data_IF_521026001340
#
_entry.id   IF_521026001340
#
_cell.length_a   1.000
_cell.length_b   1.000
_cell.length_c   1.000
_cell.angle_alpha   90.00
_cell.angle_beta   90.00
_cell.angle_gamma   90.00
#
_symmetry.space_group_name_H-M   'P 1'
#
loop_
_entity.id
_entity.type
_entity.pdbx_description
1 polymer ?
#
# COMPACT_ATOMS: atom_id res chain seq x y z
N UNK A 1 -5.09 -29.82 -12.48
CA UNK A 1 -5.61 -29.02 -13.90
C UNK A 1 -3.92 -29.11 -14.06
N UNK A 2 -2.96 -29.16 -15.21
CA UNK A 2 -1.66 -29.12 -15.76
C UNK A 2 -1.91 -28.54 -17.33
N UNK A 3 -1.34 -27.50 -17.66
CA UNK A 3 -1.06 -27.06 -19.25
C UNK A 3 0.57 -26.91 -19.02
N UNK A 4 1.20 -27.11 -20.42
CA UNK A 4 2.68 -27.05 -20.51
C UNK A 4 2.88 -26.53 -21.97
N UNK A 5 3.63 -25.66 -22.33
CA UNK A 5 3.59 -25.22 -23.59
C UNK A 5 5.01 -24.56 -23.45
N UNK A 6 6.06 -24.41 -24.53
CA UNK A 6 6.72 -22.91 -24.71
C UNK A 6 6.26 -21.84 -24.82
N UNK A 7 7.20 -20.42 -24.40
CA UNK A 7 6.33 -19.24 -24.48
C UNK A 7 5.89 -19.07 -25.68
N UNK A 8 4.65 -18.16 -26.07
CA UNK A 8 4.14 -17.91 -26.89
C UNK A 8 3.52 -18.57 -27.72
N UNK A 9 3.66 -20.33 -27.30
CA UNK A 9 3.02 -21.04 -28.98
C UNK A 9 1.42 -21.32 -28.25
N UNK A 10 1.08 -21.86 -29.47
CA UNK A 10 -0.63 -21.47 -29.59
C UNK A 10 -1.05 -23.00 -29.05
N UNK A 11 0.29 -24.24 -29.07
CA UNK A 11 -0.07 -25.58 -28.80
C UNK A 11 0.55 -26.16 -27.41
N UNK A 12 -0.30 -26.62 -26.24
CA UNK A 12 0.57 -27.29 -25.16
C UNK A 12 1.30 -28.53 -25.82
N UNK A 13 2.47 -28.29 -25.50
CA UNK A 13 3.36 -30.12 -25.06
C UNK A 13 2.55 -31.28 -24.36
N UNK A 14 1.65 -30.47 -23.33
CA UNK A 14 1.36 -31.62 -22.30
C UNK A 14 -0.44 -30.78 -21.71
N UNK A 15 -1.41 -31.54 -21.80
CA UNK A 15 -2.75 -31.11 -21.18
C UNK A 15 -3.36 -31.95 -20.91
N UNK A 16 -3.60 -31.47 -19.29
CA UNK A 16 -4.84 -32.29 -18.10
C UNK A 16 -5.53 -31.48 -17.93
N UNK A 17 -6.72 -31.84 -17.54
CA UNK A 17 -7.93 -31.38 -17.11
C UNK A 17 -7.72 -29.40 -16.95
N UNK A 18 -6.97 -29.54 -17.81
CA UNK A 18 -6.79 -27.69 -17.67
C UNK A 18 -7.98 -26.39 -17.96
N UNK A 19 -8.76 -26.94 -18.26
CA UNK A 19 -10.14 -26.09 -18.04
C UNK A 19 -11.04 -26.18 -16.77
N UNK A 20 -10.49 -27.30 -15.94
CA UNK A 20 -11.21 -27.37 -15.02
C UNK A 20 -10.85 -26.44 -13.96
N UNK A 21 -12.05 -25.83 -13.14
CA UNK A 21 -11.49 -24.64 -11.83
C UNK A 21 -10.40 -25.58 -10.81
N UNK A 22 -10.25 -24.97 -10.28
CA UNK A 22 -8.94 -25.57 -9.49
C UNK A 22 -8.60 -24.10 -8.24
N UNK A 23 -8.63 -24.45 -6.76
CA UNK A 23 -8.09 -23.33 -6.04
C UNK A 23 -6.67 -23.56 -6.65
N UNK A 24 -6.23 -21.66 -7.14
CA UNK A 24 -4.94 -21.47 -7.22
C UNK A 24 -4.40 -21.23 -6.79
N UNK A 25 -4.61 -21.30 -4.97
CA UNK A 25 -3.24 -20.93 -4.13
C UNK A 25 -2.23 -19.79 -4.37
N UNK A 26 -1.31 -19.68 -4.06
CA UNK A 26 -0.36 -18.90 -4.12
C UNK A 26 -0.20 -18.13 -5.04
N UNK A 27 -0.46 -19.00 -6.33
CA UNK A 27 -0.34 -18.96 -7.86
C UNK A 27 -1.31 -17.79 -8.49
N UNK A 28 -2.26 -17.33 -7.67
CA UNK A 28 -2.96 -15.93 -7.77
C UNK A 28 -1.99 -14.77 -7.20
N UNK A 29 -1.04 -14.56 -7.17
CA UNK A 29 -0.07 -13.62 -6.55
C UNK A 29 0.60 -13.15 -8.15
N UNK A 30 0.32 -14.75 -9.42
CA UNK A 30 0.79 -13.81 -10.50
C UNK A 30 -0.41 -13.09 -11.03
N UNK A 31 -1.65 -13.39 -10.89
CA UNK A 31 -2.42 -12.30 -11.21
C UNK A 31 -2.53 -11.09 -10.92
N UNK A 32 -2.23 -10.96 -9.39
CA UNK A 32 -2.50 -9.86 -8.83
C UNK A 32 -1.39 -9.07 -9.18
N UNK A 33 -0.42 -9.57 -9.18
CA UNK A 33 1.20 -8.88 -9.79
C UNK A 33 0.91 -8.33 -11.05
N UNK A 34 0.35 -8.69 -12.10
CA UNK A 34 0.72 -8.59 -13.48
C UNK A 34 -0.82 -7.76 -13.69
N UNK A 35 -2.14 -7.16 -12.86
CA UNK A 35 -2.78 -6.25 -12.38
C UNK A 35 -2.64 -4.84 -12.07
N UNK A 36 -1.47 -5.51 -10.67
CA UNK A 36 -0.48 -4.52 -9.80
C UNK A 36 0.31 -3.69 -10.96
N UNK A 37 0.80 -4.09 -11.68
CA UNK A 37 1.98 -3.65 -13.07
C UNK A 37 0.94 -2.53 -13.70
N UNK A 38 0.05 -3.08 -14.59
CA UNK A 38 -0.67 -2.35 -15.30
C UNK A 38 -1.40 -1.26 -14.94
N UNK A 39 -2.14 -1.55 -13.23
CA UNK A 39 -2.95 -0.23 -12.75
C UNK A 39 -1.70 0.78 -12.29
N UNK A 40 -0.85 0.54 -11.51
CA UNK A 40 -0.19 1.30 -10.73
C UNK A 40 0.75 1.79 -11.27
N UNK A 41 1.57 0.97 -12.21
CA UNK A 41 2.87 1.13 -12.90
C UNK A 41 4.04 0.27 -11.90
N UNK A 42 5.26 -0.08 -12.71
CA UNK A 42 6.50 -0.75 -12.25
C UNK A 42 6.77 0.13 -10.75
N UNK A 43 7.33 1.38 -11.34
CA UNK A 43 7.53 2.30 -10.27
C UNK A 43 6.75 3.22 -9.19
N UNK A 44 5.83 2.22 -9.05
CA UNK A 44 4.56 2.82 -8.27
C UNK A 44 5.21 2.91 -6.83
N UNK A 45 5.28 3.71 -5.45
CA UNK A 45 5.64 3.76 -4.10
C UNK A 45 4.43 4.24 -3.30
N UNK A 46 3.90 3.44 -2.78
CA UNK A 46 3.41 3.41 -1.58
C UNK A 46 3.77 4.86 -0.80
N UNK A 47 2.52 5.78 -0.43
CA UNK A 47 2.54 7.09 0.17
C UNK A 47 1.88 7.12 1.46
N UNK A 48 2.71 6.82 2.79
CA UNK A 48 2.11 7.04 3.92
C UNK A 48 2.55 8.49 4.00
N UNK A 49 0.89 9.68 5.01
CA UNK A 49 1.30 11.03 4.69
C UNK A 49 0.99 11.40 6.23
N UNK A 50 1.67 12.83 6.83
CA UNK A 50 0.98 13.40 7.70
C UNK A 50 0.16 14.68 7.30
N UNK A 51 -0.46 14.82 8.13
CA UNK A 51 -1.30 16.08 7.67
C UNK A 51 -1.87 16.58 8.86
N UNK A 52 -1.80 18.18 8.65
CA UNK A 52 -2.75 18.96 10.08
C UNK A 52 -3.66 19.81 9.36
N UNK A 53 -4.75 20.42 9.95
CA UNK A 53 -5.43 21.34 9.89
C UNK A 53 -4.79 22.75 10.24
N UNK A 54 -4.68 22.58 11.41
CA UNK A 54 -4.10 23.82 11.97
C UNK A 54 -2.02 23.93 11.66
N UNK A 55 -1.73 25.16 11.47
CA UNK A 55 -0.31 25.78 11.60
C UNK A 55 0.38 25.21 12.45
N UNK A 56 1.90 25.12 12.35
CA UNK A 56 2.54 25.08 13.48
C UNK A 56 3.08 26.22 14.06
N UNK A 57 2.88 26.77 15.24
CA UNK A 57 3.30 28.00 15.76
C UNK A 57 4.44 27.64 17.05
N UNK A 58 5.27 28.47 17.07
CA UNK A 58 7.11 28.27 17.72
C UNK A 58 6.90 26.70 17.96
N UNK A 59 6.77 25.91 17.12
CA UNK A 59 7.11 24.27 16.75
C UNK A 59 5.95 23.49 17.67
N UNK A 60 4.90 24.02 17.71
CA UNK A 60 3.57 23.22 18.63
C UNK A 60 2.72 23.43 17.34
N UNK A 61 1.99 22.63 16.96
CA UNK A 61 0.94 21.99 16.70
C UNK A 61 -0.44 22.32 17.55
N UNK A 62 -1.34 23.36 17.04
CA UNK A 62 -2.09 23.48 18.32
C UNK A 62 -3.61 22.63 17.21
N UNK A 63 -3.88 21.67 16.88
CA UNK A 63 -4.73 20.81 16.77
C UNK A 63 -4.70 19.19 16.63
N UNK A 64 -5.31 18.67 15.72
CA UNK A 64 -5.25 17.05 15.75
C UNK A 64 -3.99 16.98 14.49
N UNK A 65 -3.03 15.66 14.45
CA UNK A 65 -2.15 15.48 13.49
C UNK A 65 -2.31 14.16 12.88
N UNK A 66 -3.02 14.07 11.56
CA UNK A 66 -3.42 13.33 11.28
C UNK A 66 -2.47 12.09 10.32
N UNK A 67 -2.80 10.86 10.54
CA UNK A 67 -1.54 9.99 9.57
C UNK A 67 -2.70 9.21 9.44
N UNK A 68 -2.49 9.53 7.47
CA UNK A 68 -2.80 8.63 6.49
C UNK A 68 -2.44 7.54 5.93
N UNK A 69 -2.38 6.54 6.39
CA UNK A 69 -1.86 5.18 6.04
C UNK A 69 -2.37 5.05 4.06
N UNK A 70 -1.11 4.62 3.16
CA UNK A 70 -0.73 4.51 1.84
C UNK A 70 -0.95 3.34 1.65
N UNK A 71 -1.46 2.07 2.49
CA UNK A 71 -1.40 0.60 2.23
C UNK A 71 -0.12 0.01 1.93
N UNK A 72 0.58 0.95 2.59
CA UNK A 72 2.32 0.38 2.58
C UNK A 72 3.03 -1.26 3.11
N UNK A 73 3.08 -1.91 2.61
CA UNK A 73 3.48 -3.59 2.94
C UNK A 73 4.36 -3.27 3.68
N UNK A 74 5.15 -2.52 3.45
CA UNK A 74 6.65 -2.16 3.98
C UNK A 74 7.12 -1.27 4.81
N UNK A 75 5.68 -0.79 5.60
CA UNK A 75 6.12 0.15 6.51
C UNK A 75 6.47 -0.39 8.08
N UNK A 76 7.84 -0.28 8.16
CA UNK A 76 8.47 -1.00 8.93
C UNK A 76 8.33 -0.16 10.47
N UNK A 77 8.97 -0.52 11.76
CA UNK A 77 8.99 0.54 12.75
C UNK A 77 9.91 1.58 12.51
N UNK A 78 11.02 0.92 11.97
CA UNK A 78 12.34 1.83 11.31
C UNK A 78 12.28 2.80 10.38
N UNK A 79 10.69 2.83 9.22
CA UNK A 79 10.35 3.84 8.67
C UNK A 79 9.88 4.59 8.94
N UNK A 80 8.90 4.10 9.87
CA UNK A 80 7.79 4.94 11.24
C UNK A 80 8.87 6.35 11.64
N UNK A 81 10.11 5.56 12.02
CA UNK A 81 11.05 6.74 12.99
C UNK A 81 11.20 7.22 11.87
N UNK A 82 11.68 7.43 11.03
CA UNK A 82 12.26 8.15 10.22
C UNK A 82 11.04 9.56 9.47
N UNK A 83 10.01 8.81 9.24
CA UNK A 83 8.99 9.58 8.87
C UNK A 83 8.46 11.07 10.21
N UNK A 84 8.82 10.09 11.54
CA UNK A 84 8.73 11.08 12.77
C UNK A 84 9.76 12.07 12.55
N UNK A 85 11.37 11.47 12.02
CA UNK A 85 12.25 12.04 12.41
C UNK A 85 12.35 13.60 11.29
N UNK A 86 10.86 13.37 10.07
CA UNK A 86 10.72 14.05 8.96
C UNK A 86 10.44 14.80 10.01
N UNK A 87 9.10 15.13 10.45
CA UNK A 87 8.34 15.96 11.12
C UNK A 87 8.77 17.12 12.07
N UNK A 88 10.04 16.47 12.55
CA UNK A 88 10.54 16.99 13.95
C UNK A 88 11.37 18.14 13.32
N UNK A 89 11.85 17.55 11.94
CA UNK A 89 12.95 18.55 11.24
C UNK A 89 12.27 19.56 10.35
N UNK A 90 11.04 18.96 10.26
CA UNK A 90 9.66 20.36 9.98
C UNK A 90 9.52 21.22 10.73
N UNK A 91 10.15 21.30 12.31
CA UNK A 91 9.71 22.09 12.95
C UNK A 91 8.73 21.41 14.28
N UNK A 92 8.02 20.65 13.63
CA UNK A 92 6.79 19.62 14.91
C UNK A 92 7.87 19.48 16.37
N UNK A 93 7.55 20.05 17.52
CA UNK A 93 8.46 19.86 18.55
C UNK A 93 7.02 19.16 19.69
N UNK A 94 5.85 19.78 19.38
CA UNK A 94 4.58 19.08 20.09
C UNK A 94 3.31 19.48 19.72
N UNK A 95 2.83 18.43 19.51
CA UNK A 95 0.78 18.36 19.28
C UNK A 95 0.25 18.88 20.68
N UNK A 96 -0.83 19.54 20.66
CA UNK A 96 -1.61 20.17 21.95
C UNK A 96 -3.23 19.62 20.78
N UNK A 97 -3.45 18.28 20.76
CA UNK A 97 -4.17 17.54 19.97
C UNK A 97 -4.30 16.56 19.85
N UNK A 98 -4.80 15.20 19.28
CA UNK A 98 -5.01 13.98 19.28
C UNK A 98 -3.88 13.67 17.88
N UNK A 99 -3.49 12.45 17.76
CA UNK A 99 -2.65 11.69 16.60
C UNK A 99 -4.13 11.10 16.18
N UNK A 100 -4.18 11.27 15.57
CA UNK A 100 -5.42 10.90 15.03
C UNK A 100 -5.11 9.88 13.09
N UNK A 101 -5.53 8.30 13.72
CA UNK A 101 -4.76 7.56 12.58
C UNK A 101 -6.44 7.42 11.48
N UNK A 102 -5.95 8.26 10.21
CA UNK A 102 -6.97 7.84 9.06
C UNK A 102 -7.11 6.83 8.48
N UNK A 103 -7.97 6.09 8.12
CA UNK A 103 -8.18 4.67 7.71
C UNK A 103 -8.76 4.77 6.03
N UNK A 104 -9.79 6.16 5.95
CA UNK A 104 -10.34 6.51 4.74
C UNK A 104 -10.21 5.92 3.24
N UNK A 105 -8.80 5.69 3.23
CA UNK A 105 -8.30 5.26 2.02
C UNK A 105 -8.81 3.70 1.32
N UNK A 106 -8.87 3.23 2.96
CA UNK A 106 -9.18 1.45 2.69
C UNK A 106 -10.76 1.34 3.60
N UNK A 107 -11.85 2.27 3.66
CA UNK A 107 -12.71 1.67 4.22
C UNK A 107 -13.58 1.65 3.01
N UNK A 108 -14.57 0.26 3.18
CA UNK A 108 -15.42 -0.07 2.25
C UNK A 108 -16.49 1.18 1.58
N UNK A 109 -16.12 1.50 0.45
CA UNK A 109 -16.88 2.35 0.04
C UNK A 109 -18.81 2.80 0.70
N UNK A 110 -18.45 3.77 1.49
CA UNK A 110 -19.72 4.08 2.46
C UNK A 110 -21.13 3.83 1.99
N UNK A 111 -21.96 3.45 2.78
CA UNK A 111 -23.49 3.90 2.66
C UNK A 111 -23.57 5.31 2.82
#
# INVERSE_FOLDING_TARGET
AVWVGEVGARRPRLSLNAAAPTNPASVMKLLTTYAAIEMLGPAYTWKTRFFALAPIEDGVLHGDLHLQGGGDPALTLERFWLLLRSLRAGGLSKVRGDLVIDRGLFAPGGS
#
